data_IF_551847552294
#
_entry.id   IF_551847552294
#
_cell.length_a   1.000
_cell.length_b   1.000
_cell.length_c   1.000
_cell.angle_alpha   90.00
_cell.angle_beta   90.00
_cell.angle_gamma   90.00
#
_symmetry.space_group_name_H-M   'P 1'
#
loop_
_entity.id
_entity.type
_entity.pdbx_description
1 polymer ?
#
# COMPACT_ATOMS: atom_id res chain seq x y z
N UNK A 1 70.37 -17.61 14.85
CA UNK A 1 68.99 -17.57 15.19
C UNK A 1 68.18 -16.90 13.80
N UNK A 2 67.50 -17.92 13.36
CA UNK A 2 67.06 -18.20 12.33
C UNK A 2 65.38 -18.11 12.80
N UNK A 3 64.81 -16.51 12.36
CA UNK A 3 63.26 -16.61 12.90
C UNK A 3 62.45 -16.66 11.57
N UNK A 4 62.29 -18.29 11.60
CA UNK A 4 61.26 -18.24 10.56
C UNK A 4 59.73 -17.81 11.31
N UNK A 5 59.82 -17.03 9.92
CA UNK A 5 58.25 -16.25 9.77
C UNK A 5 57.54 -17.55 8.81
N UNK A 6 56.69 -17.78 9.62
CA UNK A 6 55.33 -19.19 9.52
C UNK A 6 54.39 -18.18 8.51
N UNK A 7 54.28 -18.14 7.40
CA UNK A 7 53.46 -17.60 6.13
C UNK A 7 52.27 -18.23 6.60
N UNK A 8 51.20 -17.91 6.88
CA UNK A 8 49.86 -18.26 7.13
C UNK A 8 48.68 -18.29 5.27
N UNK A 9 48.60 -19.24 5.12
CA UNK A 9 47.66 -19.26 3.81
C UNK A 9 46.45 -18.94 4.28
N UNK A 10 45.55 -18.39 4.10
CA UNK A 10 43.96 -18.25 4.42
C UNK A 10 43.34 -18.59 3.56
N UNK A 11 43.64 -18.87 1.82
CA UNK A 11 42.63 -19.58 1.08
C UNK A 11 43.68 -19.80 -0.22
N UNK A 12 43.61 -20.97 -0.34
CA UNK A 12 43.67 -21.79 -1.71
C UNK A 12 42.79 -21.74 -2.89
N UNK A 13 42.51 -21.21 -3.73
CA UNK A 13 41.71 -21.49 -4.93
C UNK A 13 42.73 -22.40 -6.13
N UNK A 14 42.32 -23.55 -6.36
CA UNK A 14 42.92 -24.46 -7.45
C UNK A 14 41.78 -24.79 -8.68
N UNK A 15 42.00 -24.55 -9.67
CA UNK A 15 41.01 -25.01 -10.77
C UNK A 15 41.67 -25.92 -11.77
N UNK A 16 41.29 -27.10 -11.92
CA UNK A 16 41.76 -28.25 -12.50
C UNK A 16 41.15 -28.21 -13.95
N UNK A 17 41.97 -27.88 -14.96
CA UNK A 17 41.16 -27.76 -16.18
C UNK A 17 40.89 -29.61 -16.83
N UNK A 18 40.92 -30.50 -16.31
CA UNK A 18 40.93 -31.08 -16.49
C UNK A 18 39.45 -32.58 -16.25
N UNK A 19 39.20 -31.90 -14.92
CA UNK A 19 38.18 -32.37 -14.32
C UNK A 19 37.70 -30.76 -13.64
N UNK A 20 36.42 -29.94 -13.76
CA UNK A 20 35.57 -28.66 -13.26
C UNK A 20 35.13 -29.17 -11.81
N UNK A 21 36.09 -29.56 -11.18
CA UNK A 21 36.40 -29.46 -9.57
C UNK A 21 37.33 -27.95 -9.05
N UNK A 22 36.01 -27.32 -8.25
CA UNK A 22 36.81 -26.57 -7.39
C UNK A 22 36.93 -26.85 -5.71
N UNK A 23 38.38 -26.70 -5.65
CA UNK A 23 38.44 -27.46 -4.48
C UNK A 23 38.60 -26.24 -3.33
N UNK A 24 37.94 -26.21 -2.58
CA UNK A 24 38.12 -24.83 -1.71
C UNK A 24 38.94 -25.36 -0.30
N UNK A 25 40.38 -24.83 -0.26
CA UNK A 25 41.08 -25.12 1.33
C UNK A 25 41.19 -24.00 1.72
N UNK A 26 40.78 -24.21 3.35
CA UNK A 26 40.29 -22.74 3.73
C UNK A 26 40.26 -22.90 5.53
N UNK A 27 41.06 -22.36 6.00
CA UNK A 27 41.43 -22.17 7.74
C UNK A 27 39.90 -22.36 8.92
N UNK A 28 39.98 -23.18 9.57
CA UNK A 28 38.77 -23.38 10.03
C UNK A 28 37.97 -22.42 11.03
N UNK A 29 38.95 -21.36 10.93
CA UNK A 29 38.40 -20.48 12.04
C UNK A 29 37.69 -19.32 11.07
N UNK A 30 38.03 -19.16 9.67
CA UNK A 30 36.89 -18.60 8.79
C UNK A 30 35.57 -19.02 8.55
N UNK A 31 35.67 -20.81 8.22
CA UNK A 31 34.82 -20.91 8.26
C UNK A 31 33.77 -20.93 10.07
N UNK A 32 34.02 -21.23 10.84
CA UNK A 32 33.78 -20.56 12.14
C UNK A 32 32.85 -19.40 12.25
N UNK A 33 33.73 -18.07 12.10
CA UNK A 33 33.22 -17.09 11.61
C UNK A 33 32.13 -16.62 10.56
N UNK A 34 31.75 -17.09 9.68
CA UNK A 34 30.85 -16.99 8.60
C UNK A 34 29.76 -17.88 8.43
N UNK A 35 29.90 -18.82 9.83
CA UNK A 35 28.95 -19.40 10.43
C UNK A 35 28.03 -19.19 11.79
N UNK A 36 28.67 -18.03 12.03
CA UNK A 36 28.23 -17.21 13.31
C UNK A 36 28.21 -16.03 12.54
N UNK A 37 28.18 -15.39 11.76
CA UNK A 37 27.88 -13.97 11.15
C UNK A 37 26.94 -14.12 10.41
N UNK A 38 26.25 -15.20 9.69
CA UNK A 38 25.51 -15.57 8.41
C UNK A 38 23.98 -15.79 8.81
N UNK A 39 23.76 -16.04 10.44
CA UNK A 39 22.28 -15.83 11.06
C UNK A 39 21.93 -14.58 11.43
N UNK A 40 23.31 -13.94 12.04
CA UNK A 40 23.15 -12.45 12.45
C UNK A 40 22.69 -11.67 11.22
N UNK A 41 23.50 -11.75 9.74
CA UNK A 41 22.98 -11.36 8.47
C UNK A 41 21.92 -11.87 8.25
N UNK A 42 21.23 -12.83 8.10
CA UNK A 42 20.04 -13.34 7.68
C UNK A 42 18.74 -12.55 8.53
N UNK A 43 19.29 -12.76 10.10
CA UNK A 43 18.08 -11.84 10.61
C UNK A 43 17.91 -10.47 10.62
N UNK A 44 19.07 -9.42 10.68
CA UNK A 44 18.93 -8.66 10.23
C UNK A 44 18.42 -8.10 8.95
N UNK A 45 18.75 -8.79 7.72
CA UNK A 45 17.90 -8.97 6.83
C UNK A 45 16.47 -9.03 6.52
N UNK A 46 15.96 -10.28 6.78
CA UNK A 46 14.59 -11.10 7.56
C UNK A 46 13.76 -9.55 8.05
N UNK A 47 14.56 -8.62 8.84
CA UNK A 47 13.88 -7.97 9.57
C UNK A 47 13.44 -6.55 9.23
N UNK A 48 14.77 -6.47 8.20
CA UNK A 48 14.37 -5.07 7.07
C UNK A 48 13.66 -5.26 6.00
N UNK A 49 13.37 -6.28 5.35
CA UNK A 49 12.69 -6.87 4.40
C UNK A 49 11.26 -6.72 5.08
N UNK A 50 10.83 -7.26 6.37
CA UNK A 50 9.41 -7.06 6.86
C UNK A 50 9.36 -5.91 7.00
N UNK A 51 10.47 -4.85 7.47
CA UNK A 51 9.70 -3.37 8.19
C UNK A 51 9.26 -2.49 6.07
N UNK A 52 9.28 -3.11 5.25
CA UNK A 52 8.73 -2.54 3.84
C UNK A 52 7.22 -2.86 3.98
N UNK A 53 6.96 -3.94 4.88
CA UNK A 53 5.17 -3.89 4.33
C UNK A 53 4.69 -3.16 6.09
N UNK A 54 4.89 -1.96 6.49
CA UNK A 54 4.21 -1.18 7.02
C UNK A 54 2.76 -0.80 6.61
N UNK A 55 2.27 -1.77 7.50
CA UNK A 55 0.56 -1.39 7.21
C UNK A 55 0.00 0.15 7.57
N UNK A 56 -0.40 1.33 6.95
CA UNK A 56 -0.60 2.18 7.69
C UNK A 56 -2.48 2.09 8.03
N UNK A 57 -2.68 2.97 9.02
CA UNK A 57 -3.93 3.13 9.23
C UNK A 57 -4.39 4.36 8.46
N UNK A 58 -4.93 4.57 7.96
CA UNK A 58 -5.71 6.42 7.68
C UNK A 58 -7.60 6.26 7.98
N UNK A 59 -6.99 7.53 8.80
CA UNK A 59 -8.91 7.08 9.16
C UNK A 59 -9.55 8.61 8.27
N UNK A 60 -10.86 8.43 7.82
CA UNK A 60 -11.66 9.40 7.39
C UNK A 60 -12.80 8.92 8.01
N UNK A 61 -13.70 10.39 8.25
CA UNK A 61 -14.75 11.00 9.14
C UNK A 61 -15.66 11.09 7.78
N UNK A 62 -16.44 10.52 7.35
CA UNK A 62 -17.21 11.27 6.20
C UNK A 62 -18.70 11.83 6.41
N UNK A 63 -19.14 12.88 6.59
CA UNK A 63 -20.03 13.75 6.67
C UNK A 63 -21.00 13.04 6.50
N UNK A 64 -21.82 12.72 7.86
CA UNK A 64 -23.17 12.24 7.52
C UNK A 64 -23.24 10.10 7.67
N UNK A 65 -22.20 9.64 7.37
CA UNK A 65 -21.91 8.16 7.38
C UNK A 65 -20.77 7.67 9.01
N UNK A 66 -21.17 6.38 9.01
CA UNK A 66 -20.12 5.81 9.69
C UNK A 66 -19.00 6.15 9.86
N UNK A 67 -18.29 6.05 10.81
CA UNK A 67 -16.73 6.12 10.65
C UNK A 67 -15.65 5.28 10.07
N UNK A 68 -15.58 5.19 9.30
CA UNK A 68 -14.38 4.30 7.86
C UNK A 68 -12.86 4.08 8.45
N UNK A 69 -12.40 3.61 8.94
CA UNK A 69 -10.69 3.45 9.31
C UNK A 69 -10.04 2.11 8.14
N UNK A 70 -9.48 2.91 7.34
CA UNK A 70 -9.00 2.64 6.17
C UNK A 70 -7.57 1.86 6.53
N UNK A 71 -7.25 0.74 6.07
CA UNK A 71 -6.43 -0.25 6.38
C UNK A 71 -5.93 -0.71 4.69
N UNK A 72 -4.72 -0.15 4.57
CA UNK A 72 -4.38 -0.23 3.25
C UNK A 72 -2.92 -0.87 3.12
N UNK A 73 -2.35 -2.20 2.26
CA UNK A 73 -1.25 -2.57 2.10
C UNK A 73 -1.05 -2.20 0.93
N UNK A 74 0.68 -1.96 1.72
CA UNK A 74 1.07 -0.80 0.40
C UNK A 74 1.99 -1.76 -0.95
N UNK A 75 1.16 -1.12 -2.02
CA UNK A 75 1.60 -1.13 -3.51
C UNK A 75 1.93 0.33 -3.90
N UNK A 76 3.03 1.14 -4.38
CA UNK A 76 2.95 2.27 -4.62
C UNK A 76 1.58 2.64 -5.35
N UNK A 77 1.33 2.03 -6.45
CA UNK A 77 -0.23 2.24 -7.08
C UNK A 77 -1.60 2.47 -6.09
N UNK A 78 -1.56 1.81 -5.88
CA UNK A 78 -2.36 1.55 -4.76
C UNK A 78 -2.84 2.96 -3.71
N UNK A 79 -1.68 3.09 -3.00
CA UNK A 79 -1.31 4.10 -2.23
C UNK A 79 -1.51 5.43 -3.05
N UNK A 80 -1.19 5.50 -4.54
CA UNK A 80 -1.50 6.97 -5.56
C UNK A 80 -3.01 6.94 -5.56
N UNK A 81 -3.76 5.67 -5.93
CA UNK A 81 -5.15 5.76 -5.88
C UNK A 81 -5.98 5.90 -5.08
N UNK A 82 -5.35 5.59 -3.68
CA UNK A 82 -6.22 5.71 -2.27
C UNK A 82 -6.23 7.29 -1.86
N UNK A 83 -4.66 7.75 -2.21
CA UNK A 83 -4.70 9.05 -1.92
C UNK A 83 -5.12 10.11 -2.57
N UNK A 84 -5.64 9.75 -3.76
CA UNK A 84 -6.31 10.72 -4.79
C UNK A 84 -7.93 10.61 -4.31
N UNK A 85 -8.80 9.50 -4.55
CA UNK A 85 -9.80 9.10 -3.40
C UNK A 85 -9.87 9.83 -1.92
N UNK A 86 -8.71 9.92 -0.99
CA UNK A 86 -8.77 11.07 0.01
C UNK A 86 -8.92 12.59 -0.06
N UNK A 87 -7.83 13.05 -0.82
CA UNK A 87 -8.21 14.50 -1.35
C UNK A 87 -9.59 14.67 -1.77
N UNK A 88 -10.26 14.15 -2.67
CA UNK A 88 -11.72 14.41 -3.66
C UNK A 88 -12.95 13.99 -1.91
N UNK A 89 -12.23 13.16 -0.59
CA UNK A 89 -12.68 12.83 0.38
C UNK A 89 -12.67 13.90 1.53
N UNK A 90 -11.79 15.02 1.77
CA UNK A 90 -11.34 15.52 2.37
C UNK A 90 -11.50 17.17 2.06
N UNK A 91 -11.63 17.43 0.46
CA UNK A 91 -11.84 18.89 -0.15
C UNK A 91 -12.95 19.65 -0.97
N UNK A 92 -14.02 18.67 -0.99
CA UNK A 92 -14.89 18.68 -1.72
C UNK A 92 -16.44 19.06 -0.96
N UNK A 93 -17.14 20.00 -1.70
CA UNK A 93 -18.25 20.13 -1.00
C UNK A 93 -19.49 19.30 -0.80
N UNK A 94 -19.44 18.36 -0.94
CA UNK A 94 -19.78 17.12 -1.06
C UNK A 94 -19.34 16.13 0.30
N UNK A 95 -18.39 16.12 1.25
CA UNK A 95 -17.40 15.77 1.64
C UNK A 95 -17.33 16.20 3.19
N UNK A 96 -17.36 17.58 2.90
CA UNK A 96 -17.04 18.49 4.00
C UNK A 96 -18.60 18.69 4.85
N UNK A 97 -18.84 19.47 5.97
CA UNK A 97 -19.95 20.14 6.38
C UNK A 97 -20.76 20.91 5.34
N UNK A 98 -22.30 21.09 5.34
CA UNK A 98 -22.95 22.28 4.56
C UNK A 98 -22.67 23.64 5.00
N UNK A 99 -22.54 24.64 4.44
CA UNK A 99 -22.63 26.06 5.05
C UNK A 99 -23.83 26.59 4.39
N UNK A 100 -25.02 25.99 5.41
CA UNK A 100 -26.71 26.77 5.64
C UNK A 100 -26.86 27.79 5.23
N UNK A 101 -25.67 29.16 5.12
CA UNK A 101 -25.59 30.56 4.86
C UNK A 101 -25.30 30.97 3.29
N UNK A 102 -23.91 30.04 3.24
CA UNK A 102 -23.60 30.50 1.53
C UNK A 102 -23.36 29.18 0.50
N UNK A 103 -23.96 27.99 0.94
CA UNK A 103 -24.03 27.01 -0.22
C UNK A 103 -25.45 26.85 -0.60
N UNK A 104 -24.88 27.09 -1.96
CA UNK A 104 -25.80 26.44 -3.24
C UNK A 104 -26.45 25.05 -2.94
N UNK A 105 -27.51 24.73 -2.67
CA UNK A 105 -28.41 23.11 -2.46
C UNK A 105 -27.91 22.35 -4.18
N UNK A 106 -27.93 23.19 -5.33
CA UNK A 106 -28.11 22.62 -6.66
C UNK A 106 -26.49 22.45 -6.64
N UNK A 107 -25.14 23.02 -6.09
CA UNK A 107 -23.70 22.90 -6.17
C UNK A 107 -23.43 21.63 -5.38
N UNK A 108 -24.22 21.67 -4.27
CA UNK A 108 -23.74 20.43 -2.85
C UNK A 108 -23.89 19.05 -3.90
N UNK A 109 -25.39 18.75 -4.13
CA UNK A 109 -25.78 17.58 -5.08
C UNK A 109 -25.13 17.48 -6.04
N UNK A 110 -24.31 18.47 -7.52
CA UNK A 110 -23.88 18.55 -8.07
C UNK A 110 -22.48 17.90 -7.90
N UNK A 111 -21.90 18.68 -6.83
CA UNK A 111 -20.81 18.00 -5.84
C UNK A 111 -20.52 16.23 -5.64
N UNK A 112 -21.90 16.22 -5.08
CA UNK A 112 -21.89 14.59 -5.05
C UNK A 112 -22.08 14.32 -5.65
N UNK A 113 -22.59 13.95 -6.98
CA UNK A 113 -22.76 13.23 -8.28
C UNK A 113 -21.38 12.99 -8.73
N UNK A 114 -20.74 14.24 -9.09
CA UNK A 114 -19.27 14.45 -9.31
C UNK A 114 -18.64 13.51 -8.29
N UNK A 115 -18.65 13.43 -7.43
CA UNK A 115 -17.71 12.49 -6.46
C UNK A 115 -17.82 10.97 -6.69
N UNK A 116 -18.83 10.94 -6.90
CA UNK A 116 -19.31 9.46 -7.46
C UNK A 116 -18.51 9.07 -8.38
N UNK A 117 -18.32 9.96 -9.69
CA UNK A 117 -18.11 9.47 -10.71
C UNK A 117 -16.59 9.32 -10.65
N UNK A 118 -15.97 10.24 -9.72
CA UNK A 118 -14.39 10.23 -9.58
C UNK A 118 -13.94 9.05 -9.12
N UNK A 119 -14.41 8.86 -8.23
CA UNK A 119 -13.99 7.64 -7.14
C UNK A 119 -14.68 6.63 -7.88
N UNK A 120 -15.28 6.31 -8.84
CA UNK A 120 -15.57 5.46 -9.51
C UNK A 120 -14.59 4.88 -10.64
N UNK A 121 -14.36 6.38 -11.33
CA UNK A 121 -12.79 6.02 -12.20
C UNK A 121 -11.72 5.44 -11.65
N UNK A 122 -10.99 6.18 -10.08
CA UNK A 122 -9.96 5.78 -9.39
C UNK A 122 -10.32 4.40 -9.31
N UNK A 123 -11.09 3.55 -9.10
CA UNK A 123 -11.78 2.63 -8.24
C UNK A 123 -10.97 1.48 -10.48
N UNK A 124 -11.29 2.17 -11.15
CA UNK A 124 -11.47 1.53 -12.66
C UNK A 124 -9.77 1.25 -12.98
N UNK A 125 -9.03 2.04 -12.17
CA UNK A 125 -7.92 2.18 -12.55
C UNK A 125 -6.77 1.12 -11.87
N UNK A 126 -7.24 0.79 -10.48
CA UNK A 126 -6.47 -0.62 -10.06
C UNK A 126 -6.73 -1.82 -11.12
N UNK A 127 -5.36 -2.38 -10.78
CA UNK A 127 -5.02 -3.51 -11.58
C UNK A 127 -5.58 -5.06 -11.11
N UNK A 128 -6.03 -5.74 -12.14
CA UNK A 128 -6.99 -6.93 -11.28
C UNK A 128 -5.89 -7.50 -10.83
N UNK A 129 -4.64 -7.35 -10.79
CA UNK A 129 -3.56 -8.49 -9.89
C UNK A 129 -3.80 -7.74 -8.54
N UNK A 130 -4.44 -7.00 -8.35
CA UNK A 130 -4.80 -6.75 -6.26
C UNK A 130 -5.92 -7.31 -6.11
N UNK A 131 -6.83 -7.72 -7.29
CA UNK A 131 -7.97 -8.44 -6.56
C UNK A 131 -7.49 -9.87 -6.29
N UNK A 132 -6.81 -10.55 -6.65
CA UNK A 132 -5.79 -11.83 -6.10
C UNK A 132 -5.35 -11.71 -5.33
N UNK A 133 -4.31 -10.31 -4.78
CA UNK A 133 -3.72 -10.12 -3.47
C UNK A 133 -4.28 -9.93 -2.36
N UNK A 134 -5.34 -9.21 -2.58
CA UNK A 134 -6.14 -8.64 -1.19
C UNK A 134 -7.86 -9.46 -1.21
N UNK A 135 -8.26 -9.36 0.13
CA UNK A 135 -9.52 -9.30 0.37
C UNK A 135 -10.25 -8.30 -0.38
N UNK A 136 -11.21 -8.30 -1.30
CA UNK A 136 -11.58 -7.16 -1.41
C UNK A 136 -12.79 -6.80 -0.83
N UNK A 137 -13.77 -6.91 0.38
CA UNK A 137 -14.64 -6.21 0.96
C UNK A 137 -13.45 -5.37 2.28
N UNK A 138 -12.30 -5.61 2.14
CA UNK A 138 -11.24 -4.78 3.31
C UNK A 138 -10.13 -3.97 2.37
N UNK A 139 -10.38 -4.22 1.37
CA UNK A 139 -8.81 -3.64 0.04
C UNK A 139 -9.97 -2.60 -0.24
N UNK A 140 -9.23 -1.53 -0.84
CA UNK A 140 -9.08 -0.57 -1.33
C UNK A 140 -10.55 -0.66 -2.60
N UNK A 141 -10.70 -1.60 -3.50
CA UNK A 141 -12.06 -1.45 -3.86
C UNK A 141 -13.24 -1.60 -3.20
N UNK A 142 -13.29 -2.47 -1.96
CA UNK A 142 -14.40 -2.78 -1.27
C UNK A 142 -14.50 -1.56 -0.71
N UNK A 143 -13.75 -0.79 0.16
CA UNK A 143 -14.74 0.47 1.02
C UNK A 143 -14.75 1.47 0.06
N UNK A 144 -13.87 1.73 -1.33
CA UNK A 144 -14.80 2.65 -1.64
C UNK A 144 -15.90 2.04 -2.99
N UNK A 145 -16.07 0.81 -3.43
CA UNK A 145 -17.15 0.37 -2.98
C UNK A 145 -18.53 0.53 -2.31
N UNK A 146 -18.36 0.51 -0.87
CA UNK A 146 -19.22 0.76 0.56
C UNK A 146 -19.37 2.15 0.32
N UNK A 147 -18.29 3.11 0.13
CA UNK A 147 -18.74 4.56 -0.01
C UNK A 147 -19.24 4.56 -1.05
N UNK A 148 -19.32 4.29 -2.61
CA UNK A 148 -20.23 4.53 -3.37
C UNK A 148 -21.56 4.29 -2.99
N UNK A 149 -21.49 2.83 -3.04
CA UNK A 149 -23.21 2.13 -3.02
C UNK A 149 -23.66 2.34 -1.64
N UNK A 150 -23.35 2.72 -0.37
CA UNK A 150 -24.05 2.58 1.03
C UNK A 150 -23.91 3.63 1.44
N UNK A 151 -22.64 4.94 0.94
CA UNK A 151 -23.07 6.20 1.31
C UNK A 151 -23.87 7.61 -0.29
N UNK A 152 -22.85 7.14 -0.90
CA UNK A 152 -23.13 8.00 -2.16
C UNK A 152 -24.50 7.99 -3.31
N UNK A 153 -24.99 6.53 -3.50
CA UNK A 153 -25.85 6.16 -4.16
C UNK A 153 -27.01 6.47 -3.63
N UNK A 154 -27.25 5.87 -2.21
CA UNK A 154 -28.51 6.62 -1.42
C UNK A 154 -29.25 7.80 -1.44
N UNK A 155 -27.96 8.38 -0.92
CA UNK A 155 -28.41 9.84 -1.11
C UNK A 155 -29.00 10.65 -2.28
N UNK A 156 -27.84 10.14 -3.60
CA UNK A 156 -28.54 10.71 -4.83
C UNK A 156 -29.62 10.41 -5.45
N UNK A 157 -30.25 8.72 -5.08
CA UNK A 157 -31.06 8.05 -5.96
C UNK A 157 -32.19 8.78 -4.80
N UNK A 158 -32.62 8.76 -3.60
CA UNK A 158 -33.20 9.49 -2.57
C UNK A 158 -33.54 10.82 -2.59
N UNK A 159 -32.77 11.75 -2.84
CA UNK A 159 -32.81 13.19 -1.98
C UNK A 159 -32.44 14.20 -3.48
N UNK A 160 -31.31 13.67 -4.02
CA UNK A 160 -31.00 14.44 -5.16
C UNK A 160 -32.38 14.67 -6.33
N UNK A 161 -32.52 13.25 -6.61
CA UNK A 161 -33.60 12.83 -7.28
C UNK A 161 -34.92 13.22 -7.51
N UNK A 162 -35.71 13.82 -6.01
CA UNK A 162 -36.69 14.85 -5.77
C UNK A 162 -36.23 15.84 -5.72
N UNK A 163 -35.02 16.45 -5.39
CA UNK A 163 -34.81 17.64 -5.76
C UNK A 163 -34.83 17.92 -7.30
N UNK A 164 -34.34 17.57 -7.78
CA UNK A 164 -34.24 17.55 -9.29
C UNK A 164 -35.54 17.51 -9.77
N UNK A 165 -36.68 16.63 -9.31
CA UNK A 165 -37.69 16.40 -9.88
C UNK A 165 -38.10 18.36 -9.87
N UNK A 166 -38.08 18.54 -8.27
CA UNK A 166 -39.12 19.98 -8.40
C UNK A 166 -38.28 21.07 -8.59
N UNK A 167 -36.75 21.47 -9.01
CA UNK A 167 -36.12 22.25 -9.46
C UNK A 167 -36.10 22.51 -10.88
N UNK A 168 -36.08 21.53 -11.22
CA UNK A 168 -36.58 21.41 -12.79
C UNK A 168 -37.60 21.28 -13.59
#
# INVERSE_FOLDING_TARGET
MSTNSSIIEVIRISIDSSKPALAFESNWYLIGGVLLLFPIVFFVWGKYLSQRFNIYDLGVEISGSPKAIFKVQRNNENLFIANRIHIELTTRKAAIPIDEENDVIVEVYNSWYKLFGIIRDEIKTVPGSYLKSHNPTIALIGLSTKILNEGLRPHLTKHQAKFRKWYE
#
